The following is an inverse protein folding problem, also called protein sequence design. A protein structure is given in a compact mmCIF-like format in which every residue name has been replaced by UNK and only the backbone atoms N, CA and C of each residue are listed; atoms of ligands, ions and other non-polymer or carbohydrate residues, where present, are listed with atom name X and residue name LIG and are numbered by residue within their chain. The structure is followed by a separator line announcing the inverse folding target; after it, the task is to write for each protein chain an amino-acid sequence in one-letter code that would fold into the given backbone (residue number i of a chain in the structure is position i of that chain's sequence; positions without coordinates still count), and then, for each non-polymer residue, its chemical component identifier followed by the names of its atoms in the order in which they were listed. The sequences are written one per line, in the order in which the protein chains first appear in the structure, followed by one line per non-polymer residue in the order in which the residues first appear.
data_IF_953404656346
#
_entry.id   IF_953404656346
#
_cell.length_a   1.000
_cell.length_b   1.000
_cell.length_c   1.000
_cell.angle_alpha   90.00
_cell.angle_beta   90.00
_cell.angle_gamma   90.00
#
_symmetry.space_group_name_H-M   'P 1'
#
loop_
_entity.id
_entity.type
_entity.pdbx_description
1 polymer ?
#
# COMPACT_ATOMS: atom_id res chain seq x y z
N UNK A 1 -29.77 37.79 22.39
CA UNK A 1 -28.62 37.67 22.65
C UNK A 1 -28.03 36.32 21.45
N UNK A 2 -27.25 37.52 20.61
CA UNK A 2 -26.84 36.83 19.05
C UNK A 2 -25.47 36.09 19.47
N UNK A 3 -25.70 34.70 19.54
CA UNK A 3 -24.08 34.34 19.81
C UNK A 3 -23.93 34.21 18.10
N UNK A 4 -21.87 34.47 18.61
CA UNK A 4 -21.72 34.46 16.93
C UNK A 4 -21.65 32.89 16.68
N UNK A 5 -21.70 32.57 14.98
CA UNK A 5 -21.86 31.93 14.15
C UNK A 5 -20.64 30.27 14.95
N UNK A 6 -19.39 30.63 15.10
CA UNK A 6 -18.08 30.01 16.17
C UNK A 6 -18.89 29.25 17.82
N UNK A 7 -20.14 30.04 18.58
CA UNK A 7 -20.38 29.67 19.92
C UNK A 7 -21.20 29.35 19.68
N UNK A 8 -22.07 28.65 18.26
CA UNK A 8 -22.98 27.78 18.07
C UNK A 8 -22.89 26.59 17.61
N UNK A 9 -20.95 26.43 17.09
CA UNK A 9 -20.56 25.14 17.06
C UNK A 9 -19.94 24.83 17.70
N UNK A 10 -19.24 25.51 18.70
CA UNK A 10 -18.28 25.20 20.05
C UNK A 10 -19.55 24.57 20.99
N UNK A 11 -20.55 24.70 20.97
CA UNK A 11 -21.99 24.27 21.93
C UNK A 11 -22.29 23.25 21.40
N UNK A 12 -22.41 22.71 19.86
CA UNK A 12 -23.14 21.69 18.92
C UNK A 12 -21.85 20.60 18.83
N UNK A 13 -20.63 20.75 19.18
CA UNK A 13 -19.13 19.83 18.93
C UNK A 13 -19.41 18.56 19.09
N UNK A 14 -20.09 18.26 19.96
CA UNK A 14 -20.41 16.96 21.07
C UNK A 14 -21.27 16.10 20.06
N UNK A 15 -21.99 16.57 19.59
CA UNK A 15 -23.03 16.27 18.97
C UNK A 15 -22.98 16.03 17.53
N UNK A 16 -22.35 16.99 17.03
CA UNK A 16 -21.34 16.86 15.43
C UNK A 16 -20.53 15.75 15.37
N UNK A 17 -19.86 15.34 16.06
CA UNK A 17 -18.70 14.22 16.35
C UNK A 17 -19.08 13.20 16.75
N UNK A 18 -20.94 13.59 17.56
CA UNK A 18 -20.93 11.35 17.63
C UNK A 18 -22.11 11.53 16.46
N UNK A 19 -22.19 12.97 15.39
CA UNK A 19 -23.02 12.41 14.01
C UNK A 19 -21.73 11.98 12.79
N UNK A 20 -21.20 12.26 13.15
CA UNK A 20 -19.47 11.47 12.18
C UNK A 20 -18.90 10.50 12.69
N UNK A 21 -18.66 9.69 13.81
CA UNK A 21 -18.49 8.91 14.28
C UNK A 21 -19.13 7.71 13.80
N UNK A 22 -20.72 8.24 14.00
CA UNK A 22 -21.91 7.20 13.22
C UNK A 22 -21.65 6.63 12.07
N UNK A 23 -20.41 7.71 11.33
CA UNK A 23 -20.15 7.50 9.52
C UNK A 23 -18.67 7.03 9.18
N UNK A 24 -17.80 7.41 10.35
CA UNK A 24 -16.41 7.19 10.12
C UNK A 24 -16.10 6.47 11.42
N UNK A 25 -15.62 5.26 11.23
CA UNK A 25 -15.28 4.51 12.04
C UNK A 25 -13.76 4.76 12.83
N UNK A 26 -13.12 5.70 12.47
CA UNK A 26 -11.68 6.17 13.15
C UNK A 26 -11.99 7.49 13.66
N UNK A 27 -11.71 7.37 15.12
CA UNK A 27 -11.95 8.67 15.90
C UNK A 27 -10.84 9.87 15.26
N UNK A 28 -9.89 9.61 14.95
CA UNK A 28 -9.00 10.67 14.37
C UNK A 28 -9.57 10.97 13.53
N UNK A 29 -9.69 10.58 12.15
CA UNK A 29 -10.55 10.84 10.92
C UNK A 29 -11.83 11.59 10.97
N UNK A 30 -12.42 11.21 12.45
CA UNK A 30 -13.33 11.94 12.76
C UNK A 30 -13.37 13.10 13.39
N UNK A 31 -12.57 13.46 13.87
CA UNK A 31 -11.83 14.72 14.46
C UNK A 31 -11.41 15.62 13.45
N UNK A 32 -11.03 14.88 12.71
CA UNK A 32 -10.36 15.96 10.86
C UNK A 32 -11.33 16.03 10.28
N UNK A 33 -12.60 15.40 10.23
CA UNK A 33 -13.64 15.82 9.31
C UNK A 33 -14.51 16.61 10.00
N UNK A 34 -14.39 16.71 11.05
CA UNK A 34 -15.39 18.22 12.06
C UNK A 34 -14.46 19.43 11.73
N UNK A 35 -13.19 19.30 12.01
CA UNK A 35 -12.30 20.45 12.01
C UNK A 35 -12.57 20.97 10.06
N UNK A 36 -12.50 20.74 9.29
CA UNK A 36 -12.33 20.75 8.23
C UNK A 36 -13.42 21.02 7.38
N UNK A 37 -15.45 20.53 8.15
CA UNK A 37 -16.05 20.93 8.20
C UNK A 37 -16.19 22.10 8.23
N UNK A 38 -15.67 22.72 9.92
CA UNK A 38 -15.67 24.04 10.74
C UNK A 38 -14.98 24.90 9.88
N UNK A 39 -13.76 24.82 9.46
CA UNK A 39 -13.10 25.32 8.84
C UNK A 39 -14.07 26.28 7.37
N UNK A 40 -14.55 25.02 6.71
CA UNK A 40 -15.35 25.49 5.41
C UNK A 40 -16.33 26.76 5.86
N UNK A 41 -17.42 26.39 7.14
CA UNK A 41 -18.79 26.69 7.44
C UNK A 41 -18.00 28.63 7.52
N UNK A 42 -16.92 28.15 9.08
CA UNK A 42 -16.54 29.53 9.06
C UNK A 42 -15.97 30.62 7.73
N UNK A 43 -15.33 30.01 6.58
CA UNK A 43 -15.23 30.60 5.78
C UNK A 43 -16.42 31.25 4.83
N UNK A 44 -17.32 30.62 5.09
CA UNK A 44 -18.82 31.04 3.68
C UNK A 44 -19.99 31.55 5.23
N UNK A 45 -19.62 31.24 6.43
CA UNK A 45 -20.44 32.27 7.50
C UNK A 45 -21.00 33.68 7.22
N UNK A 46 -20.33 34.23 6.39
CA UNK A 46 -20.57 35.68 5.89
C UNK A 46 -21.87 35.45 5.21
N UNK A 47 -21.93 34.38 4.55
CA UNK A 47 -23.82 34.19 3.19
C UNK A 47 -24.31 33.91 4.11
N UNK A 48 -24.48 33.07 5.09
CA UNK A 48 -25.38 32.68 5.73
C UNK A 48 -26.54 34.01 7.11
N UNK A 49 -27.49 34.79 6.11
CA UNK A 49 -27.94 35.77 7.26
C UNK A 49 -29.54 34.71 8.11
N UNK A 50 -29.74 33.70 8.23
CA UNK A 50 -30.47 32.73 8.94
C UNK A 50 -29.85 31.62 9.78
N UNK A 51 -30.26 32.27 10.98
CA UNK A 51 -29.54 31.33 11.88
C UNK A 51 -29.99 29.98 12.18
N UNK A 52 -31.18 29.73 11.43
CA UNK A 52 -32.21 28.46 11.48
C UNK A 52 -31.97 27.85 10.37
N UNK A 53 -31.23 27.68 9.66
CA UNK A 53 -30.92 26.93 8.19
C UNK A 53 -29.70 26.87 8.48
N UNK A 54 -28.51 27.59 9.23
CA UNK A 54 -27.44 27.31 9.57
C UNK A 54 -26.53 25.73 9.88
N UNK A 55 -27.28 25.14 10.93
CA UNK A 55 -27.43 23.84 11.12
C UNK A 55 -27.44 22.65 10.63
N UNK A 56 -29.15 23.03 9.54
CA UNK A 56 -28.86 22.22 8.28
C UNK A 56 -27.87 21.92 7.04
N UNK A 57 -27.53 23.11 6.68
CA UNK A 57 -26.73 23.70 6.18
C UNK A 57 -25.08 23.04 6.59
N UNK A 58 -25.21 23.25 7.59
CA UNK A 58 -23.43 22.58 8.46
C UNK A 58 -23.52 21.34 8.01
N UNK A 59 -24.90 20.62 8.31
CA UNK A 59 -24.75 18.89 8.09
C UNK A 59 -24.34 18.56 6.67
N UNK A 60 -24.98 19.51 5.51
CA UNK A 60 -24.48 18.93 4.37
C UNK A 60 -22.75 19.30 4.36
N UNK A 61 -22.46 20.58 4.84
CA UNK A 61 -20.97 20.31 4.69
C UNK A 61 -20.25 19.18 5.46
N UNK A 62 -20.75 18.99 6.28
CA UNK A 62 -20.58 17.14 6.95
C UNK A 62 -20.12 16.30 6.56
N UNK A 63 -21.63 15.79 5.40
CA UNK A 63 -22.09 14.67 4.68
C UNK A 63 -20.70 14.62 3.34
N UNK A 64 -20.13 16.15 2.89
CA UNK A 64 -19.40 16.11 1.77
C UNK A 64 -18.10 15.81 2.12
N UNK A 65 -17.61 16.43 3.62
CA UNK A 65 -16.24 16.76 3.94
C UNK A 65 -16.32 14.72 4.53
N UNK A 66 -17.27 14.23 4.58
CA UNK A 66 -17.01 12.49 4.89
C UNK A 66 -16.66 11.83 3.62
N UNK A 67 -17.70 12.56 2.61
CA UNK A 67 -17.54 11.86 1.44
C UNK A 67 -16.08 12.24 0.86
N UNK A 68 -15.72 13.56 0.75
CA UNK A 68 -14.29 13.70 0.56
C UNK A 68 -13.09 13.10 1.24
N UNK A 69 -13.51 13.02 2.48
CA UNK A 69 -12.37 12.19 3.30
C UNK A 69 -12.01 10.69 2.73
N UNK A 70 -12.84 9.87 2.41
CA UNK A 70 -13.00 8.44 2.49
C UNK A 70 -12.71 8.31 0.51
N UNK A 71 -12.72 9.67 -0.33
CA UNK A 71 -12.13 9.27 -1.54
C UNK A 71 -10.51 10.30 -1.26
N UNK A 72 -10.37 10.93 -0.64
CA UNK A 72 -8.76 10.99 -0.20
C UNK A 72 -8.21 9.59 0.02
N UNK A 73 -8.54 9.38 0.79
CA UNK A 73 -8.08 7.60 1.53
C UNK A 73 -8.06 6.77 0.51
N UNK A 74 -9.13 6.32 -0.27
CA UNK A 74 -9.29 5.44 -1.46
C UNK A 74 -8.25 5.87 -2.68
N UNK A 75 -7.53 6.82 -2.76
CA UNK A 75 -6.75 7.59 -3.69
C UNK A 75 -5.50 7.08 -3.22
N UNK A 76 -5.46 7.77 -1.99
CA UNK A 76 -4.08 7.38 -1.01
C UNK A 76 -3.42 5.74 -1.18
N UNK A 77 -4.52 5.08 -0.66
CA UNK A 77 -4.21 3.95 -1.06
C UNK A 77 -3.99 3.12 -2.18
N UNK A 78 -4.85 3.44 -2.90
CA UNK A 78 -4.05 3.07 -4.89
C UNK A 78 -2.83 3.02 -4.86
N UNK A 79 -2.40 4.62 -4.47
CA UNK A 79 -1.05 5.07 -5.24
C UNK A 79 0.11 4.16 -3.83
N UNK A 80 -0.26 4.35 -2.65
CA UNK A 80 0.81 3.36 -1.90
C UNK A 80 0.83 1.94 -2.20
N UNK A 81 -0.55 1.26 -3.03
CA UNK A 81 -0.35 -0.08 -3.53
C UNK A 81 0.51 -0.36 -4.95
N UNK A 82 0.55 1.11 -5.61
CA UNK A 82 1.30 1.25 -6.96
C UNK A 82 2.68 1.23 -7.00
N UNK A 83 2.83 2.12 -6.16
CA UNK A 83 4.21 2.33 -5.58
C UNK A 83 5.30 1.07 -4.83
N UNK A 84 4.18 0.62 -3.76
CA UNK A 84 4.36 -1.16 -3.42
C UNK A 84 5.11 -2.45 -4.60
N UNK A 85 4.08 -2.10 -5.47
CA UNK A 85 3.99 -2.81 -7.10
C UNK A 85 5.22 -2.31 -7.03
N UNK A 86 5.65 -1.37 -7.79
CA UNK A 86 6.77 -1.00 -8.35
C UNK A 86 8.08 -1.28 -8.19
N UNK A 87 7.84 -0.76 -6.50
CA UNK A 87 9.45 -1.13 -5.39
C UNK A 87 9.62 -2.88 -5.55
N UNK A 88 8.14 -3.64 -5.75
CA UNK A 88 8.69 -5.07 -5.70
C UNK A 88 9.54 -5.50 -6.97
N UNK A 89 8.95 -4.80 -7.98
CA UNK A 89 9.39 -5.22 -9.38
C UNK A 89 11.00 -5.19 -9.20
N UNK A 90 11.68 -4.08 -9.22
CA UNK A 90 12.75 -3.04 -9.15
C UNK A 90 13.56 -4.51 -8.35
N UNK A 91 13.36 -5.05 -7.14
CA UNK A 91 13.85 -5.75 -5.96
C UNK A 91 14.03 -7.10 -6.89
N UNK A 92 12.58 -7.78 -7.78
CA UNK A 92 12.89 -8.83 -8.09
C UNK A 92 13.40 -9.56 -9.43
N UNK A 93 13.83 -7.57 -10.30
CA UNK A 93 14.91 -7.16 -11.39
C UNK A 93 16.59 -7.36 -10.82
N UNK A 94 16.57 -6.71 -9.13
CA UNK A 94 17.88 -7.28 -9.22
C UNK A 94 18.38 -8.67 -8.48
N UNK A 95 17.07 -9.10 -8.68
CA UNK A 95 17.38 -10.63 -7.96
C UNK A 95 17.35 -11.57 -8.96
N UNK A 96 17.08 -11.54 -10.43
CA UNK A 96 16.90 -12.13 -11.06
C UNK A 96 18.05 -12.15 -12.04
N UNK A 97 19.34 -12.92 -11.90
CA UNK A 97 20.33 -13.51 -12.70
C UNK A 97 20.32 -12.60 -14.26
N UNK A 98 20.39 -11.79 -15.34
CA UNK A 98 19.92 -12.01 -16.18
C UNK A 98 20.70 -13.31 -16.70
N UNK A 99 20.08 -13.94 -17.02
CA UNK A 99 21.14 -15.51 -17.45
C UNK A 99 20.17 -15.11 -19.22
N UNK A 100 20.80 -14.85 -20.08
CA UNK A 100 20.79 -14.34 -21.16
C UNK A 100 19.67 -15.75 -21.75
N UNK A 101 18.60 -15.26 -22.76
CA UNK A 101 18.30 -17.03 -23.57
C UNK A 101 19.41 -17.54 -24.51
N UNK A 102 20.30 -17.24 -24.93
CA UNK A 102 21.56 -18.33 -25.40
C UNK A 102 21.86 -19.21 -24.09
N UNK A 103 21.94 -18.91 -22.65
CA UNK A 103 22.25 -19.67 -21.88
C UNK A 103 21.61 -21.22 -21.90
N UNK A 104 19.64 -20.88 -22.06
CA UNK A 104 19.26 -21.97 -22.06
C UNK A 104 18.81 -22.46 -23.26
N UNK A 105 19.44 -21.66 -24.24
CA UNK A 105 19.54 -22.65 -25.55
C UNK A 105 20.18 -23.82 -25.81
N UNK A 106 21.62 -23.26 -25.13
CA UNK A 106 23.05 -23.90 -24.78
C UNK A 106 23.03 -25.21 -23.93
N UNK A 107 22.11 -24.75 -22.78
CA UNK A 107 22.25 -26.07 -21.86
C UNK A 107 21.76 -27.08 -22.24
N UNK A 108 20.47 -27.66 -22.97
CA UNK A 108 20.44 -29.19 -23.70
C UNK A 108 21.67 -29.75 -24.55
N UNK A 109 22.77 -28.78 -24.74
CA UNK A 109 23.76 -29.48 -25.82
C UNK A 109 24.47 -30.01 -24.54
N UNK A 110 24.69 -29.96 -23.25
CA UNK A 110 25.75 -30.67 -22.41
C UNK A 110 24.73 -31.80 -22.36
N UNK A 111 25.59 -32.45 -21.77
CA UNK A 111 25.28 -33.48 -21.23
C UNK A 111 24.19 -33.42 -20.03
N UNK A 112 22.65 -34.66 -20.42
CA UNK A 112 21.63 -34.31 -19.36
C UNK A 112 22.25 -34.00 -17.74
N UNK A 113 23.34 -34.72 -17.23
CA UNK A 113 23.44 -34.98 -15.91
C UNK A 113 24.33 -33.66 -15.44
N UNK A 114 24.74 -32.90 -16.26
CA UNK A 114 25.57 -31.63 -16.42
C UNK A 114 24.59 -30.28 -16.11
N UNK A 115 23.64 -30.30 -17.57
CA UNK A 115 22.34 -29.25 -17.95
C UNK A 115 21.94 -29.56 -16.23
N UNK A 116 21.27 -30.14 -15.45
CA UNK A 116 20.80 -30.71 -14.39
C UNK A 116 21.67 -29.95 -12.89
N UNK A 117 22.94 -30.03 -13.08
CA UNK A 117 23.84 -29.59 -12.09
C UNK A 117 24.00 -28.07 -12.48
N UNK A 118 24.11 -27.69 -13.43
CA UNK A 118 24.37 -26.08 -13.50
C UNK A 118 22.97 -25.60 -13.36
N UNK A 119 21.91 -25.98 -13.75
CA UNK A 119 20.66 -25.45 -13.78
C UNK A 119 20.20 -25.36 -11.64
N UNK A 120 20.52 -26.51 -11.48
CA UNK A 120 20.07 -26.46 -10.00
C UNK A 120 21.15 -25.62 -8.84
N UNK A 121 22.37 -25.34 -9.06
CA UNK A 121 23.75 -25.03 -8.52
C UNK A 121 23.94 -23.56 -8.53
N UNK A 122 23.62 -23.00 -10.16
CA UNK A 122 24.04 -21.98 -10.57
C UNK A 122 22.50 -20.91 -11.20
N UNK A 123 21.41 -21.91 -11.61
CA UNK A 123 20.55 -20.82 -11.77
C UNK A 123 19.16 -20.22 -10.72
N UNK A 124 19.51 -21.89 -9.93
CA UNK A 124 18.32 -21.59 -8.83
C UNK A 124 18.99 -21.13 -7.57
N UNK A 125 17.99 -20.22 -6.76
CA UNK A 125 18.20 -20.44 -5.11
C UNK A 125 18.42 -21.54 -4.56
N UNK A 126 19.04 -22.22 -3.56
CA UNK A 126 19.38 -23.18 -3.30
C UNK A 126 20.28 -23.65 -2.68
N UNK A 127 21.01 -24.06 -1.31
CA UNK A 127 22.16 -24.73 -0.47
C UNK A 127 23.05 -25.79 -1.83
N UNK A 128 24.14 -25.85 -2.30
CA UNK A 128 25.01 -26.77 -2.72
C UNK A 128 24.86 -28.08 -1.80
N UNK A 129 24.62 -27.50 -0.45
CA UNK A 129 25.23 -29.00 0.68
C UNK A 129 23.90 -29.59 0.58
N UNK A 130 22.58 -28.99 0.47
CA UNK A 130 21.35 -29.88 0.38
C UNK A 130 21.56 -30.88 -0.74
N UNK A 131 21.76 -29.86 -2.18
CA UNK A 131 21.58 -30.77 -3.21
C UNK A 131 22.88 -32.29 -3.78
N UNK A 132 23.92 -31.79 -2.67
CA UNK A 132 24.70 -33.32 -2.72
C UNK A 132 24.12 -34.38 -2.23
N UNK A 133 23.21 -33.98 -1.04
CA UNK A 133 22.62 -35.31 -0.14
C UNK A 133 21.49 -35.20 -1.00
N UNK A 134 20.63 -34.75 -1.87
CA UNK A 134 19.51 -35.09 -2.88
C UNK A 134 20.26 -35.83 -3.78
N UNK A 135 21.26 -36.09 -4.55
CA UNK A 135 21.73 -36.49 -5.41
C UNK A 135 22.60 -37.61 -4.91
N UNK A 136 22.65 -38.07 -3.78
CA UNK A 136 23.61 -38.77 -3.01
C UNK A 136 25.14 -39.05 -3.47
N UNK A 137 25.56 -37.70 -3.23
CA UNK A 137 26.96 -37.29 -3.92
C UNK A 137 27.75 -36.92 -2.95
N UNK A 138 29.19 -36.99 -2.51
CA UNK A 138 30.15 -37.07 -1.96
C UNK A 138 30.33 -35.49 -2.33
N UNK A 139 31.02 -34.30 -1.36
CA UNK A 139 31.32 -33.13 -1.95
C UNK A 139 32.52 -32.78 -2.75
N UNK A 140 33.63 -33.33 -2.89
CA UNK A 140 34.31 -33.67 -3.76
C UNK A 140 33.76 -34.13 -5.54
N UNK A 141 32.75 -34.84 -4.88
CA UNK A 141 32.45 -35.80 -6.49
C UNK A 141 31.30 -34.67 -7.23
N UNK A 142 30.40 -33.68 -6.53
CA UNK A 142 30.18 -32.85 -6.79
C UNK A 142 30.83 -31.30 -7.41
N UNK A 143 32.19 -31.38 -6.79
CA UNK A 143 33.16 -29.92 -7.26
C UNK A 143 33.92 -30.66 -8.58
N UNK A 144 33.58 -32.04 -8.65
CA UNK A 144 34.57 -32.34 -9.82
C UNK A 144 33.40 -32.79 -11.01
N UNK A 145 32.19 -32.59 -10.62
CA UNK A 145 31.52 -32.72 -11.72
C UNK A 145 30.97 -31.20 -12.43
N UNK A 146 31.19 -30.39 -11.67
CA UNK A 146 30.80 -28.95 -11.53
C UNK A 146 32.23 -28.43 -12.47
N UNK A 147 32.75 -28.38 -12.69
CA UNK A 147 34.13 -28.52 -12.82
C UNK A 147 34.21 -28.50 -14.59
N UNK A 148 33.88 -30.29 -14.85
CA UNK A 148 33.45 -30.34 -15.97
C UNK A 148 32.18 -30.48 -16.99
N UNK A 149 31.12 -29.59 -16.29
CA UNK A 149 30.11 -28.73 -17.01
C UNK A 149 30.63 -27.58 -17.20
#
# INVERSE_FOLDING_TARGET
MDGSVEEVFLRQRGKLLGFIRKRVNDPDMAEDVLQEGLLKALRSADDLRDEERLVPWFYRILNNAIIDTYRKRSAETRYLEAYAREAEQELNAETQPDICACLWELLPSLKPEYAALIDRLELQPGDPQELARELNLQPNNLKVRRHRA
#
